data_IF_460808281736
#
_entry.id   IF_460808281736
#
_cell.length_a   1.000
_cell.length_b   1.000
_cell.length_c   1.000
_cell.angle_alpha   90.00
_cell.angle_beta   90.00
_cell.angle_gamma   90.00
#
_symmetry.space_group_name_H-M   'P 1'
#
loop_
_entity.id
_entity.type
_entity.pdbx_description
1 polymer ?
#
# COMPACT_ATOMS: atom_id res chain seq x y z
N UNK A 1 -8.84 -31.82 58.32
CA UNK A 1 -7.39 -31.63 57.54
C UNK A 1 -7.83 -30.60 57.26
N UNK A 2 -6.81 -29.71 57.69
CA UNK A 2 -6.37 -28.01 57.19
C UNK A 2 -5.41 -28.12 55.91
N UNK A 3 -5.65 -28.18 54.53
CA UNK A 3 -4.50 -28.34 53.56
C UNK A 3 -3.48 -26.39 53.97
N UNK A 4 -2.43 -26.85 54.13
CA UNK A 4 -1.45 -26.07 54.29
C UNK A 4 -1.42 -25.04 53.18
N UNK A 5 -1.16 -23.45 53.41
CA UNK A 5 -1.32 -22.50 52.33
C UNK A 5 0.12 -22.91 51.74
N UNK A 6 -0.33 -23.03 50.54
CA UNK A 6 0.93 -23.00 49.57
C UNK A 6 1.61 -21.77 49.18
N UNK A 7 2.94 -21.04 49.57
CA UNK A 7 3.26 -20.14 49.01
C UNK A 7 4.21 -20.30 48.11
N UNK A 8 4.33 -19.27 47.11
CA UNK A 8 4.90 -18.77 45.92
C UNK A 8 6.38 -18.99 46.25
N UNK A 9 6.70 -19.56 44.96
CA UNK A 9 8.72 -19.59 44.57
C UNK A 9 8.83 -18.86 44.02
N UNK A 10 10.06 -18.05 44.65
CA UNK A 10 11.03 -17.33 44.31
C UNK A 10 11.07 -17.17 42.66
N UNK A 11 11.39 -18.55 42.22
CA UNK A 11 11.83 -19.21 40.94
C UNK A 11 10.28 -18.74 39.59
N UNK A 12 9.17 -18.71 40.68
CA UNK A 12 7.51 -18.99 39.87
C UNK A 12 7.90 -17.10 39.46
N UNK A 13 7.75 -16.09 40.74
CA UNK A 13 7.78 -15.29 40.32
C UNK A 13 8.89 -14.45 39.27
N UNK A 14 9.83 -15.07 39.48
CA UNK A 14 10.67 -15.10 37.99
C UNK A 14 10.75 -15.05 36.83
N UNK A 15 9.87 -16.08 36.70
CA UNK A 15 9.53 -16.63 35.40
C UNK A 15 8.07 -15.78 34.88
N UNK A 16 7.62 -15.60 35.69
CA UNK A 16 6.23 -15.08 35.99
C UNK A 16 6.71 -13.46 35.36
N UNK A 17 7.05 -13.12 35.85
CA UNK A 17 8.35 -11.49 35.76
C UNK A 17 8.69 -11.42 33.84
N UNK A 18 9.45 -12.95 33.41
CA UNK A 18 10.17 -13.20 32.36
C UNK A 18 8.70 -12.94 31.23
N UNK A 19 7.84 -13.90 31.92
CA UNK A 19 6.72 -13.89 30.60
C UNK A 19 6.02 -12.60 30.42
N UNK A 20 5.55 -12.01 31.07
CA UNK A 20 5.24 -10.44 31.40
C UNK A 20 6.01 -9.43 30.56
N UNK A 21 7.81 -9.79 30.88
CA UNK A 21 8.10 -9.27 29.65
C UNK A 21 8.44 -9.05 28.23
N UNK A 22 8.00 -10.65 27.88
CA UNK A 22 7.94 -10.85 27.10
C UNK A 22 6.98 -10.73 25.89
N UNK A 23 5.62 -10.42 27.00
CA UNK A 23 3.82 -10.54 26.27
C UNK A 23 4.10 -9.26 26.39
N UNK A 24 4.78 -8.15 27.39
CA UNK A 24 4.87 -6.65 26.60
C UNK A 24 5.14 -6.27 25.69
N UNK A 25 6.73 -6.71 25.87
CA UNK A 25 7.68 -6.68 24.37
C UNK A 25 6.83 -6.89 22.89
N UNK A 26 6.30 -8.17 22.91
CA UNK A 26 5.24 -8.09 21.52
C UNK A 26 4.04 -7.58 21.43
N UNK A 27 3.45 -6.39 22.67
CA UNK A 27 2.07 -5.89 22.38
C UNK A 27 3.15 -4.38 22.35
N UNK A 28 4.35 -3.65 22.53
CA UNK A 28 4.58 -2.83 21.78
C UNK A 28 4.92 -2.64 20.59
N UNK A 29 5.86 -3.99 20.66
CA UNK A 29 5.78 -4.28 18.59
C UNK A 29 4.62 -4.21 18.19
N UNK A 30 3.75 -5.08 18.29
CA UNK A 30 2.18 -5.09 17.61
C UNK A 30 1.21 -3.66 17.86
N UNK A 31 1.67 -3.28 18.47
CA UNK A 31 0.84 -1.69 18.83
C UNK A 31 1.05 -0.64 17.78
N UNK A 32 1.57 -1.07 16.63
CA UNK A 32 1.44 -0.65 15.04
C UNK A 32 2.22 0.33 14.73
N UNK A 33 2.77 0.95 13.90
CA UNK A 33 3.22 2.32 13.65
C UNK A 33 1.96 3.13 13.62
N UNK A 34 2.38 4.39 13.62
CA UNK A 34 1.07 5.45 13.67
C UNK A 34 0.33 5.72 12.33
N UNK A 35 -0.32 6.46 12.16
CA UNK A 35 -0.80 6.63 10.86
C UNK A 35 0.26 7.11 9.77
N UNK A 36 0.93 7.83 9.82
CA UNK A 36 2.21 8.02 9.19
C UNK A 36 2.65 6.57 8.09
N UNK A 37 2.79 5.55 9.46
CA UNK A 37 3.71 4.13 8.57
C UNK A 37 2.46 3.50 8.36
N UNK A 38 0.98 3.67 8.11
CA UNK A 38 0.34 2.92 7.71
C UNK A 38 -0.07 3.29 6.21
N UNK A 39 0.12 5.07 5.99
CA UNK A 39 0.21 5.67 5.03
C UNK A 39 1.15 5.28 4.01
N UNK A 40 2.97 4.96 4.46
CA UNK A 40 3.92 4.63 4.27
C UNK A 40 4.30 3.46 3.67
N UNK A 41 3.48 2.74 4.24
CA UNK A 41 3.22 0.95 3.72
C UNK A 41 1.95 0.67 2.63
N UNK A 42 1.43 1.49 2.66
CA UNK A 42 0.39 1.68 0.91
C UNK A 42 0.99 2.02 0.30
N UNK A 43 1.91 3.06 0.35
CA UNK A 43 2.48 3.93 -0.74
C UNK A 43 3.64 3.02 -0.82
N UNK A 44 4.26 2.75 -0.41
CA UNK A 44 5.69 1.11 -0.65
C UNK A 44 5.09 0.04 -1.22
N UNK A 45 3.67 -0.43 -1.01
CA UNK A 45 3.06 -1.41 -1.91
C UNK A 45 2.76 -0.89 -3.34
N UNK A 46 2.64 0.13 -2.75
CA UNK A 46 1.83 0.62 -4.59
C UNK A 46 3.46 0.95 -5.43
N UNK A 47 4.22 1.59 -4.75
CA UNK A 47 5.37 1.47 -5.55
C UNK A 47 6.43 -0.37 -6.02
N UNK A 48 6.05 -0.83 -5.16
CA UNK A 48 6.70 -2.09 -5.96
C UNK A 48 6.21 -2.66 -6.57
N UNK A 49 4.61 -2.79 -6.53
CA UNK A 49 3.23 -3.19 -7.58
C UNK A 49 3.85 -2.46 -9.20
N UNK A 50 4.11 -1.07 -8.78
CA UNK A 50 4.21 -0.71 -10.16
C UNK A 50 6.07 -1.25 -10.90
N UNK A 51 6.76 -1.16 -10.14
CA UNK A 51 8.19 -1.30 -10.33
C UNK A 51 7.91 -2.98 -10.76
N UNK A 52 7.90 -3.69 -10.25
CA UNK A 52 7.45 -5.12 -10.97
C UNK A 52 6.33 -5.26 -12.23
N UNK A 53 5.04 -4.60 -12.48
CA UNK A 53 4.39 -4.71 -13.53
C UNK A 53 5.30 -3.80 -14.64
N UNK A 54 6.09 -2.40 -14.54
CA UNK A 54 6.58 -1.95 -15.36
C UNK A 54 7.80 -2.91 -15.98
N UNK A 55 8.35 -4.00 -15.09
CA UNK A 55 9.77 -5.00 -15.81
C UNK A 55 8.72 -5.97 -16.32
N UNK A 56 7.79 -5.98 -16.11
CA UNK A 56 6.46 -7.23 -16.96
C UNK A 56 6.19 -6.64 -18.21
N UNK A 57 6.07 -5.58 -18.04
CA UNK A 57 5.29 -4.68 -19.33
C UNK A 57 6.69 -5.24 -20.00
N UNK A 58 7.99 -4.58 -19.85
CA UNK A 58 9.01 -4.95 -20.72
C UNK A 58 9.58 -6.02 -21.45
N UNK A 59 9.38 -7.21 -19.99
CA UNK A 59 10.11 -8.42 -20.50
C UNK A 59 8.61 -9.32 -21.33
N UNK A 60 7.78 -8.65 -21.42
CA UNK A 60 6.36 -10.12 -21.92
C UNK A 60 6.27 -9.21 -23.38
N UNK A 61 6.45 -7.21 -23.59
CA UNK A 61 6.29 -6.86 -24.29
C UNK A 61 4.91 -6.14 -24.64
N UNK A 62 3.60 -6.70 -23.43
CA UNK A 62 2.79 -6.14 -23.63
C UNK A 62 2.57 -5.27 -22.45
N UNK A 63 1.99 -4.04 -22.69
CA UNK A 63 1.12 -2.82 -22.26
C UNK A 63 0.85 -3.42 -20.81
N UNK A 64 0.85 -2.43 -19.67
CA UNK A 64 0.40 -2.71 -18.70
C UNK A 64 -0.05 -1.69 -18.15
N UNK A 65 -1.36 -1.25 -17.34
CA UNK A 65 -1.94 0.05 -16.97
C UNK A 65 -2.48 -0.26 -15.06
N UNK A 66 -2.67 0.88 -14.78
CA UNK A 66 -3.22 0.93 -13.19
C UNK A 66 -4.21 1.72 -13.28
N UNK A 67 -5.31 0.95 -13.03
CA UNK A 67 -6.79 1.50 -12.72
C UNK A 67 -7.18 2.06 -11.24
N UNK A 68 -6.93 3.76 -10.61
CA UNK A 68 -7.31 4.07 -9.25
C UNK A 68 -8.89 3.89 -9.11
N UNK A 69 -9.11 3.13 -8.49
CA UNK A 69 -10.25 3.78 -7.66
C UNK A 69 -10.23 4.71 -5.76
N UNK A 70 -11.40 5.38 -5.74
CA UNK A 70 -11.21 5.90 -3.91
C UNK A 70 -10.54 5.26 -3.48
N UNK A 71 -11.31 4.03 -2.98
CA UNK A 71 -10.88 3.11 -2.14
C UNK A 71 -9.76 2.37 -2.53
N UNK A 72 -9.08 2.35 -3.69
CA UNK A 72 -7.90 1.10 -4.27
C UNK A 72 -7.35 1.72 -5.54
N UNK A 73 -6.91 0.39 -6.18
CA UNK A 73 -6.21 0.50 -7.46
C UNK A 73 -5.98 -1.42 -8.06
N UNK A 74 -5.98 -1.59 -9.14
CA UNK A 74 -6.00 -2.72 -9.59
C UNK A 74 -4.92 -2.35 -10.99
N UNK A 75 -4.24 -3.03 -11.32
CA UNK A 75 -3.44 -3.72 -12.39
C UNK A 75 -3.90 -4.11 -13.68
N UNK A 76 -3.79 -4.02 -15.14
CA UNK A 76 -4.40 -4.76 -15.87
C UNK A 76 -3.27 -4.62 -16.55
N UNK A 77 -3.66 -5.13 -18.22
CA UNK A 77 -2.89 -6.02 -19.08
C UNK A 77 -3.31 -5.59 -20.72
N UNK A 78 -2.66 -5.00 -21.34
CA UNK A 78 -3.65 -5.06 -22.69
C UNK A 78 -3.26 -5.88 -23.66
N UNK A 79 -4.43 -6.52 -23.99
CA UNK A 79 -4.30 -7.88 -24.82
C UNK A 79 -4.03 -7.63 -26.38
N UNK A 80 -3.70 -8.58 -27.73
CA UNK A 80 -3.37 -8.10 -28.79
C UNK A 80 -4.35 -7.27 -29.46
N UNK A 81 -6.27 -7.33 -28.90
CA UNK A 81 -7.02 -6.97 -29.66
C UNK A 81 -7.30 -5.21 -28.77
N UNK A 82 -6.55 -4.90 -27.69
CA UNK A 82 -6.33 -3.49 -27.08
C UNK A 82 -7.34 -3.35 -26.32
N UNK A 83 -7.71 -4.93 -26.00
CA UNK A 83 -8.69 -4.64 -24.13
C UNK A 83 -8.00 -4.58 -23.35
N UNK A 84 -8.35 -3.80 -22.13
CA UNK A 84 -7.59 -4.14 -20.71
C UNK A 84 -8.42 -5.01 -20.15
N UNK A 85 -7.52 -6.30 -19.60
CA UNK A 85 -8.13 -7.00 -18.83
C UNK A 85 -7.21 -7.73 -17.60
N UNK A 86 -7.44 -8.04 -16.29
CA UNK A 86 -6.64 -8.39 -15.48
C UNK A 86 -5.58 -9.19 -15.90
N UNK A 87 -4.54 -9.11 -15.51
CA UNK A 87 -3.13 -10.23 -15.72
C UNK A 87 -3.50 -11.32 -15.71
N UNK A 88 -2.92 -12.45 -16.37
CA UNK A 88 -2.80 -14.00 -15.98
C UNK A 88 -2.06 -14.27 -14.99
N UNK A 89 -2.17 -14.23 -13.59
CA UNK A 89 -1.81 -14.26 -12.64
C UNK A 89 -2.26 -15.14 -11.77
N UNK A 90 -2.39 -16.22 -11.08
CA UNK A 90 -2.99 -16.22 -9.82
C UNK A 90 -3.28 -15.72 -8.36
N UNK A 91 -2.37 -14.47 -8.19
CA UNK A 91 -1.97 -14.36 -7.24
C UNK A 91 -2.87 -12.97 -7.34
N UNK A 92 -4.31 -12.58 -6.69
CA UNK A 92 -4.81 -11.28 -6.34
C UNK A 92 -4.45 -10.39 -6.15
N UNK A 93 -3.38 -10.36 -4.95
CA UNK A 93 -2.49 -9.41 -4.44
C UNK A 93 -1.51 -8.58 -4.73
N UNK A 94 -1.34 -9.21 -6.09
CA UNK A 94 -0.37 -8.42 -7.16
C UNK A 94 -0.78 -8.11 -8.07
N UNK A 95 -2.12 -8.19 -8.18
CA UNK A 95 -2.80 -7.36 -9.40
C UNK A 95 -4.52 -6.17 -8.68
N UNK A 96 -4.59 -6.66 -7.51
CA UNK A 96 -5.57 -5.75 -7.13
C UNK A 96 -5.61 -5.55 -5.75
N UNK A 97 -5.73 -4.10 -5.03
CA UNK A 97 -5.36 -3.40 -3.85
C UNK A 97 -7.09 -3.16 -3.81
N UNK A 98 -7.55 -3.40 -2.20
CA UNK A 98 -8.67 -2.64 -1.71
C UNK A 98 -7.94 -2.00 -0.13
N UNK A 99 -8.02 -0.50 -0.19
CA UNK A 99 -7.54 -0.19 0.79
C UNK A 99 -8.49 -0.13 2.15
N UNK A 100 -7.63 -0.36 3.25
CA UNK A 100 -8.48 -0.28 4.57
C UNK A 100 -9.58 1.34 4.63
N UNK A 101 -10.10 1.13 5.10
CA UNK A 101 -11.60 1.95 5.19
C UNK A 101 -11.16 3.14 5.51
N UNK A 102 -10.16 3.57 6.63
CA UNK A 102 -9.77 4.56 7.17
C UNK A 102 -9.00 5.71 6.28
N UNK A 103 -8.15 4.69 5.06
CA UNK A 103 -7.60 5.34 4.20
C UNK A 103 -8.09 5.71 2.68
N UNK A 104 -8.14 7.06 2.22
CA UNK A 104 -8.17 7.07 0.83
C UNK A 104 -7.01 7.68 0.12
N UNK A 105 -7.40 7.93 -1.33
CA UNK A 105 -6.33 8.18 -2.31
C UNK A 105 -6.95 9.11 -2.81
N UNK A 106 -5.76 10.40 -3.44
CA UNK A 106 -6.17 10.92 -4.40
C UNK A 106 -5.38 10.62 -5.49
N UNK A 107 -5.55 11.15 -7.04
CA UNK A 107 -4.97 10.92 -8.12
C UNK A 107 -4.54 12.34 -8.77
N UNK A 108 -3.39 12.67 -9.41
CA UNK A 108 -2.99 13.54 -10.48
C UNK A 108 -2.72 12.40 -11.50
N UNK A 109 -3.01 12.87 -13.05
CA UNK A 109 -2.35 12.47 -13.90
C UNK A 109 -1.93 13.64 -15.13
N UNK A 110 -0.60 13.48 -15.53
CA UNK A 110 -0.32 14.79 -16.08
C UNK A 110 -0.58 16.26 -15.58
N UNK A 111 -0.17 16.08 -14.42
CA UNK A 111 -0.58 17.64 -13.25
C UNK A 111 -2.25 18.11 -13.13
N UNK A 112 -3.08 17.17 -13.60
CA UNK A 112 -4.31 17.74 -13.30
C UNK A 112 -4.84 16.01 -12.75
N UNK A 113 -6.05 16.79 -11.74
CA UNK A 113 -6.80 15.94 -11.22
C UNK A 113 -7.34 14.80 -11.83
N UNK A 114 -7.12 13.63 -11.54
CA UNK A 114 -7.98 12.48 -12.39
C UNK A 114 -8.99 12.05 -11.86
N UNK A 115 -9.93 11.25 -12.70
CA UNK A 115 -11.33 10.73 -11.85
C UNK A 115 -11.46 9.31 -11.65
N UNK A 116 -11.38 9.10 -10.52
CA UNK A 116 -10.74 7.45 -9.61
C UNK A 116 -12.67 6.61 -9.72
N UNK A 117 -13.76 7.48 -9.96
CA UNK A 117 -15.03 6.90 -9.95
C UNK A 117 -14.89 6.31 -11.66
N UNK A 118 -14.44 7.21 -12.39
CA UNK A 118 -14.79 6.18 -13.68
C UNK A 118 -14.32 4.78 -14.04
N UNK A 119 -15.60 4.04 -14.39
CA UNK A 119 -16.00 3.10 -15.57
C UNK A 119 -14.85 3.48 -16.34
N UNK A 120 -13.57 2.38 -16.72
CA UNK A 120 -12.78 2.61 -17.95
C UNK A 120 -11.84 1.91 -17.84
N UNK A 121 -10.77 2.27 -18.94
CA UNK A 121 -9.61 1.51 -18.89
C UNK A 121 -8.39 2.71 -17.84
N UNK A 122 -7.40 1.81 -17.57
CA UNK A 122 -6.23 2.23 -17.02
C UNK A 122 -6.14 3.52 -16.79
N UNK A 123 -5.77 4.63 -15.67
CA UNK A 123 -5.49 6.11 -15.68
C UNK A 123 -4.22 6.19 -15.90
N UNK A 124 -3.36 5.45 -15.62
CA UNK A 124 -1.78 5.40 -15.15
C UNK A 124 -1.54 4.23 -16.61
N UNK A 125 -0.81 4.62 -17.47
CA UNK A 125 0.27 3.52 -18.60
C UNK A 125 1.60 3.31 -18.00
N UNK A 126 1.81 1.82 -18.23
CA UNK A 126 3.00 1.36 -18.21
C UNK A 126 3.69 0.53 -19.29
N UNK A 127 3.95 1.19 -20.25
CA UNK A 127 4.35 0.95 -21.43
C UNK A 127 5.61 -0.54 -21.64
N UNK A 128 5.58 -1.24 -22.46
CA UNK A 128 6.47 -2.24 -22.90
C UNK A 128 7.99 -1.40 -22.96
N UNK A 129 7.82 -0.35 -23.28
CA UNK A 129 9.40 -0.05 -24.07
C UNK A 129 10.00 1.09 -22.35
N UNK A 130 9.20 0.98 -21.59
CA UNK A 130 9.36 1.59 -20.32
C UNK A 130 9.36 2.68 -19.72
N UNK A 131 8.56 3.65 -20.78
CA UNK A 131 8.00 4.54 -20.58
C UNK A 131 6.86 4.30 -19.57
N UNK A 132 6.51 5.59 -18.91
CA UNK A 132 4.73 5.65 -17.99
C UNK A 132 4.05 7.11 -18.44
N UNK A 133 3.35 6.79 -18.31
CA UNK A 133 1.84 8.31 -17.79
C UNK A 133 2.54 8.82 -16.37
N UNK A 134 3.09 10.22 -16.93
CA UNK A 134 3.14 10.91 -15.63
C UNK A 134 2.13 11.42 -14.56
N UNK A 135 2.39 10.60 -13.31
CA UNK A 135 1.57 10.93 -12.07
C UNK A 135 1.73 11.03 -10.77
N UNK A 136 0.98 11.52 -9.91
CA UNK A 136 1.11 11.60 -8.43
C UNK A 136 -0.28 11.22 -7.95
N UNK A 137 0.20 9.90 -6.80
CA UNK A 137 -0.87 9.77 -6.22
C UNK A 137 -0.28 9.85 -5.00
N UNK A 138 -1.56 10.66 -3.70
CA UNK A 138 -1.81 10.70 -2.70
C UNK A 138 -2.44 10.38 -1.50
N UNK A 139 -1.48 9.33 -0.69
CA UNK A 139 -2.17 8.62 0.22
C UNK A 139 -2.31 9.56 1.63
N UNK A 140 -4.15 9.20 2.22
CA UNK A 140 -4.09 10.14 3.16
C UNK A 140 -5.26 9.25 4.39
N UNK A 141 -5.64 9.84 5.09
CA UNK A 141 -6.69 9.27 6.11
C UNK A 141 -8.10 10.04 5.58
N UNK A 142 -9.01 8.92 5.41
CA UNK A 142 -10.59 9.41 4.98
C UNK A 142 -11.08 10.50 5.03
N UNK A 143 -11.02 10.43 6.55
CA UNK A 143 -11.66 11.10 7.60
C UNK A 143 -10.86 12.38 8.33
N UNK A 144 -9.70 12.69 7.54
CA UNK A 144 -8.85 13.86 8.19
C UNK A 144 -9.67 15.18 7.84
N UNK A 145 -9.49 16.25 8.44
CA UNK A 145 -10.46 17.64 8.59
C UNK A 145 -9.33 18.10 9.18
N UNK A 146 -8.54 18.74 8.32
CA UNK A 146 -7.53 20.15 8.71
C UNK A 146 -6.00 19.54 7.99
N UNK A 147 -5.09 21.16 8.12
CA UNK A 147 -4.00 21.09 7.22
C UNK A 147 -2.80 20.11 7.86
N UNK A 148 -3.30 20.05 8.66
CA UNK A 148 -2.13 19.20 9.34
C UNK A 148 -2.10 17.51 9.53
N UNK A 149 -3.16 17.10 8.68
CA UNK A 149 -3.56 15.40 8.43
C UNK A 149 -2.03 15.05 7.19
N UNK A 150 -1.61 13.83 8.35
CA UNK A 150 -0.07 13.28 7.34
C UNK A 150 -0.94 12.55 5.82
N UNK A 151 -0.08 13.14 5.06
CA UNK A 151 -0.17 12.23 3.61
C UNK A 151 1.27 11.83 3.00
N UNK A 152 0.96 10.99 2.59
CA UNK A 152 2.11 10.04 1.69
C UNK A 152 1.67 10.43 -0.11
N UNK A 153 2.83 10.63 -0.10
CA UNK A 153 3.09 10.52 -2.03
C UNK A 153 3.69 9.67 -2.51
N UNK A 154 3.18 8.92 -3.33
CA UNK A 154 4.02 8.40 -4.91
C UNK A 154 3.51 9.21 -5.80
N UNK A 155 5.35 9.43 -6.47
CA UNK A 155 4.45 9.73 -7.77
C UNK A 155 6.22 9.08 -9.02
N UNK A 156 5.03 9.03 -10.05
CA UNK A 156 6.00 8.48 -11.39
C UNK A 156 6.55 9.58 -12.36
N UNK A 157 7.01 9.55 -12.99
CA UNK A 157 7.86 10.23 -13.88
C UNK A 157 7.42 9.54 -15.31
N UNK A 158 7.67 10.57 -16.65
CA UNK A 158 7.24 10.17 -17.69
C UNK A 158 8.48 8.46 -18.34
N UNK A 159 9.76 8.18 -17.38
CA UNK A 159 10.61 7.71 -17.81
C UNK A 159 10.66 6.26 -16.83
N UNK A 160 9.49 6.12 -16.50
CA UNK A 160 8.51 4.83 -14.90
C UNK A 160 9.66 5.20 -13.99
N UNK A 161 10.47 6.41 -13.22
CA UNK A 161 10.79 6.14 -12.13
C UNK A 161 10.00 6.97 -11.36
N UNK A 162 10.22 6.09 -9.97
CA UNK A 162 9.59 6.36 -8.93
C UNK A 162 10.40 6.96 -7.72
N UNK A 163 9.33 8.16 -7.10
CA UNK A 163 9.95 9.17 -5.90
C UNK A 163 8.16 8.76 -5.32
N UNK A 164 9.03 8.31 -3.97
CA UNK A 164 7.89 8.16 -2.65
C UNK A 164 8.30 9.02 -1.37
N UNK A 165 7.44 9.47 -0.70
CA UNK A 165 7.88 10.30 0.66
C UNK A 165 6.66 10.49 1.29
N UNK A 166 6.85 11.33 2.48
CA UNK A 166 5.99 12.07 3.15
C UNK A 166 5.77 13.34 2.58
N UNK A 167 4.32 14.01 2.35
CA UNK A 167 4.19 15.47 1.92
C UNK A 167 4.71 16.20 3.05
N UNK A 168 5.82 17.21 2.89
CA UNK A 168 5.89 18.09 3.69
C UNK A 168 5.54 19.53 3.17
N UNK A 169 4.55 19.86 4.07
CA UNK A 169 4.11 21.17 4.16
C UNK A 169 4.90 22.06 3.96
#
# INVERSE_FOLDING_TARGET
MATPPRGFTLLEIMVVLVLIGIITSFALLSAGGGPMDRLAEEGRRLAALIELHQQEAILSGEHRGIRFARNGYAILSQDEAGDWRPPATTDTLMIQRQLPVDLALGLWVEGRPADTHAAGGPQVLLLNNGEATEFVTVFGLADARGSDAPLYRVAGDALGRLKIGEVKR
#
